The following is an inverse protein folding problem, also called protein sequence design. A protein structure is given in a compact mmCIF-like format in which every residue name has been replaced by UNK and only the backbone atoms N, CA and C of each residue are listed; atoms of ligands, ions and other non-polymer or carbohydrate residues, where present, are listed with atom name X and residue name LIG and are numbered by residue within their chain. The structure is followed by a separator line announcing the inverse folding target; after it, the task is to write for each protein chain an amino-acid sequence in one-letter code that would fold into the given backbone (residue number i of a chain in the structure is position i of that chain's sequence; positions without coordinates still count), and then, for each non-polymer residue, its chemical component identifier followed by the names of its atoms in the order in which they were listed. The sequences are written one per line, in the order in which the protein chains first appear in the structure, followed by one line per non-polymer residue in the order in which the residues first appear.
data_IF_980391807344
#
_entry.id   IF_980391807344
#
_cell.length_a   1.000
_cell.length_b   1.000
_cell.length_c   1.000
_cell.angle_alpha   90.00
_cell.angle_beta   90.00
_cell.angle_gamma   90.00
#
_symmetry.space_group_name_H-M   'P 1'
#
loop_
_entity.id
_entity.type
_entity.pdbx_description
1 polymer ?
#
# COMPACT_ATOMS: atom_id res chain seq x y z
N UNK A 1 -3.21 5.98 -6.03
CA UNK A 1 -1.67 6.10 -5.08
C UNK A 1 -1.59 7.69 -4.26
N UNK A 2 -0.36 7.50 -3.72
CA UNK A 2 -0.38 9.04 -2.54
C UNK A 2 0.63 9.84 -3.42
N UNK A 3 0.39 11.15 -3.53
CA UNK A 3 0.94 12.30 -3.80
C UNK A 3 1.61 12.84 -2.64
N UNK A 4 2.89 12.30 -2.31
CA UNK A 4 3.23 13.26 -0.91
C UNK A 4 3.43 14.84 -0.87
N UNK A 5 3.44 15.23 -2.09
CA UNK A 5 4.09 16.61 -2.21
C UNK A 5 2.39 17.49 -2.40
N UNK A 6 1.47 16.96 -2.41
CA UNK A 6 0.38 18.05 -2.01
C UNK A 6 0.45 18.93 -0.35
N UNK A 7 -0.47 19.67 -1.03
CA UNK A 7 -0.09 20.26 0.38
C UNK A 7 -1.38 20.04 1.52
N UNK A 8 -2.04 19.09 1.45
CA UNK A 8 -3.06 18.46 2.15
C UNK A 8 -2.23 17.62 3.38
N UNK A 9 -1.16 17.22 3.05
CA UNK A 9 -0.16 16.39 3.96
C UNK A 9 0.57 16.99 4.60
N UNK A 10 0.90 18.48 5.09
CA UNK A 10 1.52 19.24 5.06
C UNK A 10 1.48 19.13 6.64
N UNK A 11 0.32 18.95 7.24
CA UNK A 11 0.05 18.68 8.42
C UNK A 11 -0.82 17.15 8.93
N UNK A 12 -0.54 16.31 8.18
CA UNK A 12 -1.08 15.04 8.11
C UNK A 12 -0.16 13.92 9.43
N UNK A 13 -0.34 13.77 10.52
CA UNK A 13 1.11 13.52 11.13
C UNK A 13 0.65 11.72 11.44
N UNK A 14 -0.18 11.37 10.44
CA UNK A 14 -0.27 9.80 10.43
C UNK A 14 0.71 9.07 9.45
N UNK A 15 1.05 7.67 9.73
CA UNK A 15 2.42 6.90 8.88
C UNK A 15 1.55 7.27 7.56
N UNK A 16 2.75 6.87 6.67
CA UNK A 16 2.51 6.58 5.20
C UNK A 16 1.15 5.89 4.94
N UNK A 17 0.97 4.49 5.64
CA UNK A 17 -0.09 3.73 5.74
C UNK A 17 -0.41 3.22 6.51
N UNK A 18 -1.68 2.66 7.13
CA UNK A 18 -2.44 2.58 8.21
C UNK A 18 -1.83 1.21 8.43
N UNK A 19 -1.18 0.56 9.50
CA UNK A 19 -0.88 -1.44 9.72
C UNK A 19 0.53 -1.29 8.87
N UNK A 20 1.44 -0.49 8.29
CA UNK A 20 2.15 -0.71 7.57
C UNK A 20 3.34 -1.46 8.56
N UNK A 21 4.05 -2.47 8.72
CA UNK A 21 5.24 -2.89 8.92
C UNK A 21 6.79 -2.46 8.75
N UNK A 22 6.89 -1.74 7.56
CA UNK A 22 8.24 -1.32 7.24
C UNK A 22 9.05 -0.56 8.60
N UNK A 23 10.24 -0.27 8.46
CA UNK A 23 11.24 0.64 9.54
C UNK A 23 10.91 2.24 9.28
N UNK A 24 10.18 2.37 8.22
CA UNK A 24 9.80 3.60 8.14
C UNK A 24 8.46 3.87 8.59
N UNK A 25 7.35 3.57 8.45
CA UNK A 25 6.48 3.55 8.94
C UNK A 25 6.04 3.46 10.48
N UNK A 26 6.97 2.42 11.07
CA UNK A 26 6.73 1.39 12.16
C UNK A 26 6.74 2.52 13.22
N UNK A 27 6.19 2.42 14.67
CA UNK A 27 7.04 3.57 15.21
C UNK A 27 8.01 3.04 16.18
N UNK A 28 8.07 4.40 16.70
CA UNK A 28 9.71 4.37 17.44
C UNK A 28 9.78 3.57 18.51
N UNK A 29 8.74 3.05 19.33
CA UNK A 29 8.86 2.68 20.33
C UNK A 29 9.06 0.83 20.11
N UNK A 30 8.13 0.41 18.71
CA UNK A 30 8.48 -0.50 18.15
C UNK A 30 9.64 -1.12 17.59
N UNK A 31 10.85 -0.22 17.55
CA UNK A 31 11.75 0.08 16.85
C UNK A 31 12.20 0.59 15.42
N UNK A 32 10.70 1.17 14.75
CA UNK A 32 10.79 2.28 13.39
C UNK A 32 11.27 2.96 13.75
N UNK A 33 10.91 4.17 12.79
CA UNK A 33 11.53 5.43 12.78
C UNK A 33 10.14 6.30 12.57
N UNK A 34 8.82 5.91 13.06
CA UNK A 34 7.68 6.32 12.89
C UNK A 34 7.47 7.84 12.36
N UNK A 35 7.87 7.74 11.08
CA UNK A 35 7.51 8.64 9.83
C UNK A 35 6.19 8.83 9.67
N UNK A 36 5.84 9.94 9.11
CA UNK A 36 5.03 10.40 9.20
C UNK A 36 4.72 11.40 7.50
N UNK A 37 2.99 11.27 7.28
CA UNK A 37 2.89 12.02 5.70
C UNK A 37 3.74 13.65 5.70
N UNK A 38 3.36 13.87 7.03
CA UNK A 38 3.66 15.64 6.91
C UNK A 38 5.04 15.66 6.88
N UNK A 39 6.07 14.51 7.69
CA UNK A 39 7.52 14.87 7.23
C UNK A 39 7.94 14.69 5.83
N UNK A 40 7.28 13.33 5.39
CA UNK A 40 7.90 13.66 4.10
C UNK A 40 7.25 14.67 2.90
N UNK A 41 6.61 15.15 3.21
CA UNK A 41 5.87 16.33 2.57
C UNK A 41 7.04 17.63 2.38
N UNK A 42 7.71 17.71 4.09
CA UNK A 42 8.11 19.11 4.09
C UNK A 42 9.62 18.26 3.41
N UNK A 43 10.10 17.17 3.16
CA UNK A 43 11.19 16.39 2.54
C UNK A 43 11.46 16.59 1.25
N UNK A 44 9.97 16.24 0.93
CA UNK A 44 10.28 15.26 -0.55
C UNK A 44 10.69 16.24 -1.92
N UNK A 45 10.89 17.21 -1.74
CA UNK A 45 11.57 18.11 -2.89
C UNK A 45 13.10 18.56 -2.58
N UNK A 46 13.77 18.23 -1.40
CA UNK A 46 14.52 19.06 -0.61
C UNK A 46 15.86 18.33 -0.58
N UNK A 47 15.57 17.07 -0.34
CA UNK A 47 16.35 15.82 0.63
C UNK A 47 16.02 14.83 -0.28
N UNK A 48 17.28 13.64 -0.23
CA UNK A 48 17.07 12.50 -0.85
C UNK A 48 16.50 11.60 0.09
N UNK A 49 16.76 11.48 1.55
CA UNK A 49 16.18 10.78 2.57
C UNK A 49 15.08 10.49 2.34
N UNK A 50 14.21 11.48 1.64
CA UNK A 50 12.41 11.31 1.55
C UNK A 50 12.28 10.04 0.30
N UNK A 51 13.26 10.15 -0.64
CA UNK A 51 13.05 9.49 -1.72
C UNK A 51 13.59 7.79 -1.05
N UNK A 52 14.31 7.59 -0.07
CA UNK A 52 14.72 6.62 0.56
C UNK A 52 14.12 5.67 1.11
N UNK A 53 13.11 7.02 2.22
CA UNK A 53 12.52 6.06 3.35
C UNK A 53 11.29 5.67 2.33
N UNK A 54 10.90 6.54 1.05
CA UNK A 54 9.68 6.03 0.61
C UNK A 54 9.78 4.67 -0.39
N UNK A 55 11.10 4.54 -0.94
CA UNK A 55 11.52 3.54 -1.46
C UNK A 55 11.84 1.97 -0.71
N UNK A 56 11.85 2.60 0.79
CA UNK A 56 12.13 1.79 1.93
C UNK A 56 10.72 1.05 2.05
N UNK A 57 9.63 1.59 2.49
CA UNK A 57 8.15 1.94 2.45
C UNK A 57 7.25 0.88 1.45
N UNK A 58 7.64 1.15 -0.25
CA UNK A 58 7.18 0.72 -1.32
C UNK A 58 7.69 -0.27 -1.78
N UNK A 59 9.17 -0.81 -1.25
CA UNK A 59 9.54 -2.85 -1.64
C UNK A 59 8.90 -3.18 -0.06
N UNK A 60 8.53 -2.88 1.05
CA UNK A 60 8.18 -3.57 2.01
C UNK A 60 6.74 -4.03 2.12
N UNK A 61 6.54 -2.69 1.45
CA UNK A 61 4.86 -3.34 0.92
C UNK A 61 4.72 -4.47 0.01
N UNK A 62 5.76 -3.79 -1.01
CA UNK A 62 5.28 -5.11 -2.10
C UNK A 62 5.75 -6.47 -1.66
N UNK A 63 6.57 -6.93 -0.65
CA UNK A 63 6.51 -8.27 -0.26
C UNK A 63 5.61 -8.09 0.55
N UNK A 64 5.05 -7.52 1.25
CA UNK A 64 3.77 -7.60 2.28
C UNK A 64 2.78 -8.35 1.30
N UNK A 65 2.95 -7.39 -0.02
CA UNK A 65 1.49 -8.01 -0.47
C UNK A 65 1.96 -9.63 -1.21
N UNK A 66 3.22 -9.57 -1.85
CA UNK A 66 3.28 -11.54 -2.09
C UNK A 66 2.84 -11.96 -0.97
N UNK A 67 3.75 -12.38 0.07
CA UNK A 67 3.43 -12.81 1.39
C UNK A 67 1.50 -13.04 1.58
N UNK A 68 1.17 -12.22 1.58
CA UNK A 68 -0.53 -12.08 1.30
C UNK A 68 -0.83 -12.94 0.14
N UNK A 69 -0.31 -12.82 -1.16
CA UNK A 69 -0.71 -13.48 -1.95
C UNK A 69 -0.66 -15.00 -1.78
N UNK A 70 0.43 -15.33 -1.33
CA UNK A 70 1.53 -17.02 -1.00
C UNK A 70 0.39 -17.26 0.02
N UNK A 71 0.10 -17.08 1.05
CA UNK A 71 -0.45 -17.24 2.13
C UNK A 71 -2.34 -17.93 1.99
N UNK A 72 -2.62 -17.00 1.32
CA UNK A 72 -4.06 -17.12 0.37
C UNK A 72 -4.40 -18.22 -0.75
N UNK A 73 -3.07 -18.68 -1.19
CA UNK A 73 -2.80 -19.94 -2.21
C UNK A 73 -3.08 -20.83 -1.22
N UNK A 74 -1.99 -20.98 -0.25
CA UNK A 74 -1.85 -22.02 0.46
C UNK A 74 -3.14 -22.27 1.66
N UNK A 75 -3.83 -21.48 1.50
CA UNK A 75 -5.14 -21.79 2.07
C UNK A 75 -6.15 -22.29 1.38
N UNK A 76 -6.18 -22.19 0.10
CA UNK A 76 -6.73 -22.19 -1.40
C UNK A 76 -8.08 -20.78 -0.74
N UNK A 77 -7.42 -20.31 -0.79
CA UNK A 77 -8.64 -18.56 -0.23
C UNK A 77 -8.24 -17.72 -1.74
N UNK A 78 -7.45 -17.43 -2.81
CA UNK A 78 -7.24 -16.92 -3.46
C UNK A 78 -8.22 -15.83 -4.10
N UNK A 79 -9.03 -16.93 -4.82
CA UNK A 79 -10.26 -15.88 -5.30
C UNK A 79 -11.01 -14.97 -4.66
N UNK A 80 -11.00 -15.41 -3.01
CA UNK A 80 -11.40 -14.37 -1.93
C UNK A 80 -10.48 -13.35 -1.72
N UNK A 81 -9.22 -13.26 -1.79
CA UNK A 81 -8.12 -12.64 -1.71
C UNK A 81 -7.93 -11.27 -2.60
N UNK A 82 -8.00 -11.66 -3.74
CA UNK A 82 -8.51 -11.36 -5.18
C UNK A 82 -9.78 -9.74 -5.31
N UNK A 83 -10.70 -10.30 -4.68
CA UNK A 83 -12.04 -9.92 -4.57
C UNK A 83 -11.66 -8.46 -3.59
N UNK A 84 -11.31 -9.22 -2.63
CA UNK A 84 -10.59 -8.18 -1.62
C UNK A 84 -9.96 -7.10 -1.28
N UNK A 85 -9.27 -7.37 -2.12
CA UNK A 85 -7.69 -6.79 -2.32
C UNK A 85 -8.21 -5.80 -3.54
N UNK A 86 -9.05 -6.01 -4.69
CA UNK A 86 -9.19 -5.29 -5.90
C UNK A 86 -10.42 -4.43 -5.28
N UNK A 87 -11.47 -4.63 -4.46
CA UNK A 87 -12.47 -3.71 -3.49
C UNK A 87 -11.64 -2.76 -2.17
N UNK A 88 -10.26 -2.67 -2.41
CA UNK A 88 -9.74 -2.23 -1.02
C UNK A 88 -8.70 -1.11 -2.26
N UNK A 89 -8.31 -1.64 -3.28
CA UNK A 89 -8.04 -0.67 -4.09
C UNK A 89 -9.07 0.13 -5.06
N UNK A 90 -9.92 0.07 -5.28
CA UNK A 90 -11.29 0.50 -6.06
C UNK A 90 -12.43 0.60 -5.15
N UNK A 91 -12.40 1.51 -4.45
CA UNK A 91 -13.83 1.35 -2.72
C UNK A 91 -14.79 1.56 -3.75
N UNK A 92 -15.17 2.32 -4.97
CA UNK A 92 -16.35 2.68 -5.58
C UNK A 92 -16.87 1.67 -6.51
N UNK A 93 -15.92 0.29 -6.73
CA UNK A 93 -16.31 -0.59 -7.43
C UNK A 93 -16.33 -0.31 -9.07
N UNK A 94 -15.41 0.40 -9.38
CA UNK A 94 -14.74 0.55 -10.63
C UNK A 94 -14.03 0.16 -11.18
N UNK A 95 -13.85 -1.04 -11.66
CA UNK A 95 -12.99 -1.71 -11.60
C UNK A 95 -12.64 -1.38 -13.53
N UNK A 96 -11.16 -1.94 -13.78
CA UNK A 96 -11.07 -1.27 -15.00
C UNK A 96 -11.29 -2.55 -16.08
N UNK A 97 -11.72 -2.43 -16.99
CA UNK A 97 -12.34 -3.44 -17.95
C UNK A 97 -11.32 -5.03 -17.86
N UNK A 98 -10.09 -4.47 -18.38
CA UNK A 98 -9.04 -4.99 -18.09
C UNK A 98 -9.02 -6.04 -17.62
N UNK A 99 -8.91 -5.82 -15.75
CA UNK A 99 -8.99 -6.67 -15.00
C UNK A 99 -10.00 -7.49 -14.74
N UNK A 100 -10.93 -6.86 -15.22
CA UNK A 100 -12.03 -7.67 -15.04
C UNK A 100 -12.38 -9.02 -16.11
N UNK A 101 -11.93 -8.68 -17.39
CA UNK A 101 -11.66 -9.90 -18.24
C UNK A 101 -11.03 -11.06 -18.22
N UNK A 102 -9.60 -9.96 -17.61
CA UNK A 102 -8.34 -11.15 -17.07
C UNK A 102 -9.09 -12.10 -15.82
N UNK A 103 -9.46 -11.97 -15.11
CA UNK A 103 -9.83 -12.35 -13.98
C UNK A 103 -11.27 -13.11 -14.32
N UNK A 104 -12.19 -13.11 -15.47
CA UNK A 104 -13.23 -14.17 -15.95
C UNK A 104 -12.13 -14.67 -16.52
N UNK A 105 -11.43 -14.60 -17.25
CA UNK A 105 -10.66 -15.80 -17.91
C UNK A 105 -10.41 -16.28 -17.35
N UNK A 106 -10.20 -16.42 -16.02
CA UNK A 106 -9.47 -17.47 -14.76
C UNK A 106 -10.88 -17.82 -13.51
N UNK A 107 -12.05 -17.80 -14.16
CA UNK A 107 -13.19 -18.18 -13.24
C UNK A 107 -13.49 -16.92 -12.15
N UNK A 108 -12.77 -16.25 -11.89
CA UNK A 108 -12.77 -15.22 -10.66
C UNK A 108 -13.62 -13.89 -11.26
N UNK A 109 -14.70 -13.92 -10.28
CA UNK A 109 -16.27 -12.88 -10.81
C UNK A 109 -15.52 -11.80 -9.83
N UNK A 110 -15.38 -10.25 -9.85
CA UNK A 110 -15.34 -9.05 -8.96
C UNK A 110 -16.67 -8.58 -8.88
N UNK A 111 -17.41 -8.84 -7.82
CA UNK A 111 -19.01 -8.50 -7.77
C UNK A 111 -19.32 -7.04 -7.57
#
# INVERSE_FOLDING_TARGET
MLNLRRVAYANDFSPIEEGCVCTCCRPREEGGLGITKAFIYHVASKETSAAHLLTMHNVQFQISLMESVRKSIIEDQFPQFLRDFFLKLYPNKKYPEWVVGALEGVGVQLA
#
